data_IF_633840547037
#
_entry.id   IF_633840547037
#
_cell.length_a   1.000
_cell.length_b   1.000
_cell.length_c   1.000
_cell.angle_alpha   90.00
_cell.angle_beta   90.00
_cell.angle_gamma   90.00
#
_symmetry.space_group_name_H-M   'P 1'
#
loop_
_entity.id
_entity.type
_entity.pdbx_description
1 polymer ?
#
# COMPACT_ATOMS: atom_id res chain seq x y z
N UNK A 1 -0.66 5.45 24.75
CA UNK A 1 -1.77 6.55 24.13
C UNK A 1 -0.38 7.63 23.86
N UNK A 2 0.96 8.20 24.36
CA UNK A 2 1.59 9.01 24.18
C UNK A 2 3.33 8.09 23.46
N UNK A 3 2.83 7.03 23.43
CA UNK A 3 4.26 6.24 22.77
C UNK A 3 4.01 6.20 21.53
N UNK A 4 2.43 5.62 21.11
CA UNK A 4 1.66 5.23 19.86
C UNK A 4 1.97 6.40 19.44
N UNK A 5 1.61 7.54 20.19
CA UNK A 5 1.72 8.87 18.69
C UNK A 5 3.37 9.17 18.62
N UNK A 6 4.25 8.91 19.18
CA UNK A 6 5.31 8.80 18.97
C UNK A 6 6.12 7.88 18.58
N UNK A 7 5.71 6.81 18.40
CA UNK A 7 6.47 5.87 17.64
C UNK A 7 5.81 5.61 15.65
N UNK A 8 4.86 6.77 15.86
CA UNK A 8 4.46 7.34 14.80
C UNK A 8 4.75 8.68 13.61
N UNK A 9 5.83 9.01 14.36
CA UNK A 9 6.63 10.15 13.94
C UNK A 9 7.97 9.93 14.17
N UNK A 10 8.94 11.40 13.40
CA UNK A 10 10.28 11.36 13.32
C UNK A 10 10.79 11.72 14.67
N UNK A 11 10.82 11.44 15.80
CA UNK A 11 11.63 11.73 16.89
C UNK A 11 12.66 12.85 17.10
N UNK A 12 12.21 14.36 16.77
CA UNK A 12 12.80 15.24 16.80
C UNK A 12 12.99 15.66 18.26
N UNK A 13 13.92 16.73 18.47
CA UNK A 13 13.87 17.16 19.79
C UNK A 13 12.39 17.71 19.91
N UNK A 14 12.71 19.42 18.80
CA UNK A 14 11.74 20.04 18.68
C UNK A 14 10.30 19.57 18.51
N UNK A 15 10.06 18.20 17.69
CA UNK A 15 9.03 17.57 17.97
C UNK A 15 8.21 17.11 18.97
N UNK A 16 9.13 16.21 19.93
CA UNK A 16 8.81 15.34 21.14
C UNK A 16 8.55 16.85 22.35
N UNK A 17 8.97 17.88 22.30
CA UNK A 17 9.34 18.41 23.01
C UNK A 17 7.79 19.14 23.12
N UNK A 18 7.27 19.47 22.09
CA UNK A 18 6.10 20.40 21.44
C UNK A 18 4.47 19.13 21.70
N UNK A 19 4.95 18.11 21.46
CA UNK A 19 3.79 17.10 21.90
C UNK A 19 3.66 16.84 23.39
N UNK A 20 4.72 16.69 24.02
CA UNK A 20 4.68 16.55 25.84
C UNK A 20 4.67 17.72 26.16
N UNK A 21 4.32 19.14 26.17
CA UNK A 21 4.00 20.23 26.15
C UNK A 21 2.38 20.46 25.64
N UNK A 22 2.21 20.07 24.53
CA UNK A 22 0.47 20.06 24.49
C UNK A 22 0.26 18.81 25.14
N UNK A 23 0.13 17.52 25.50
CA UNK A 23 -0.22 16.73 26.00
C UNK A 23 -0.44 16.56 27.42
N UNK A 24 0.85 16.90 28.28
CA UNK A 24 0.82 17.42 29.73
C UNK A 24 1.19 18.85 30.11
N UNK A 25 0.08 19.84 29.93
CA UNK A 25 0.76 21.37 29.88
C UNK A 25 1.54 21.76 31.34
N UNK A 26 0.84 21.16 32.35
CA UNK A 26 0.91 21.28 33.79
C UNK A 26 2.54 20.63 34.41
N UNK A 27 2.88 19.52 33.55
CA UNK A 27 4.02 18.80 33.79
C UNK A 27 5.22 19.23 34.25
N UNK A 28 6.36 19.02 35.62
CA UNK A 28 7.37 19.70 35.79
C UNK A 28 8.61 19.72 34.66
N UNK A 29 9.52 20.74 34.71
CA UNK A 29 10.48 20.72 33.96
C UNK A 29 11.25 19.46 34.19
N UNK A 30 11.36 19.01 35.54
CA UNK A 30 11.68 17.97 35.57
C UNK A 30 10.88 16.03 34.84
N UNK A 31 9.78 16.43 34.88
CA UNK A 31 9.33 15.34 34.24
C UNK A 31 9.46 15.47 32.54
N UNK A 32 9.83 16.98 32.03
CA UNK A 32 9.90 17.05 30.81
C UNK A 32 10.90 16.36 30.49
N UNK A 33 12.31 16.64 31.52
CA UNK A 33 13.61 16.00 30.98
C UNK A 33 13.55 14.65 30.86
N UNK A 34 13.05 13.87 31.69
CA UNK A 34 13.04 12.72 31.83
C UNK A 34 12.52 11.97 30.72
N UNK A 35 11.05 12.50 30.27
CA UNK A 35 10.60 12.06 28.82
C UNK A 35 11.73 12.30 27.73
N UNK A 36 12.47 13.54 27.01
CA UNK A 36 12.98 13.91 26.94
C UNK A 36 14.29 13.04 26.64
N UNK A 37 14.99 12.40 27.77
CA UNK A 37 16.16 11.84 27.39
C UNK A 37 15.83 10.10 27.57
N UNK A 38 14.32 9.94 27.81
CA UNK A 38 14.07 8.48 27.51
C UNK A 38 13.50 8.05 25.76
N UNK A 39 13.25 8.86 25.05
CA UNK A 39 12.19 9.25 23.72
C UNK A 39 14.01 9.03 23.15
N UNK A 40 14.64 10.04 23.25
CA UNK A 40 16.15 10.54 22.98
C UNK A 40 17.57 9.88 23.22
N UNK A 41 17.77 8.39 23.73
CA UNK A 41 18.59 8.04 24.63
C UNK A 41 19.97 8.60 23.67
N UNK A 42 20.25 8.71 22.57
CA UNK A 42 21.36 9.52 22.15
C UNK A 42 21.58 10.27 21.69
N UNK A 43 20.72 11.39 22.29
CA UNK A 43 20.78 12.67 22.12
C UNK A 43 21.35 13.71 23.16
N UNK A 44 22.32 14.05 22.76
CA UNK A 44 23.11 15.20 23.79
C UNK A 44 22.10 16.26 24.11
N UNK A 45 21.72 16.19 25.16
CA UNK A 45 20.90 17.58 25.18
C UNK A 45 20.79 17.60 26.93
N UNK A 46 21.64 18.93 26.89
CA UNK A 46 21.82 19.64 27.72
C UNK A 46 20.85 20.63 28.56
N UNK A 47 21.08 20.31 30.04
CA UNK A 47 19.57 21.40 30.92
C UNK A 47 19.23 22.65 30.36
N UNK A 48 20.07 23.22 29.59
CA UNK A 48 19.85 24.50 29.05
C UNK A 48 19.02 24.78 27.86
N UNK A 49 19.43 23.78 26.96
CA UNK A 49 18.57 23.26 25.65
C UNK A 49 17.37 22.33 26.11
N UNK A 50 17.12 21.68 26.79
CA UNK A 50 15.26 21.49 27.59
C UNK A 50 14.88 22.35 28.31
N UNK A 51 15.61 23.82 28.83
CA UNK A 51 15.45 25.07 29.02
C UNK A 51 14.38 25.41 28.47
N UNK A 52 15.09 25.83 27.12
CA UNK A 52 14.97 26.23 26.21
C UNK A 52 13.56 25.79 25.49
N UNK A 53 13.18 24.49 24.88
CA UNK A 53 12.75 24.02 24.50
C UNK A 53 11.47 23.79 25.19
N UNK A 54 11.38 24.02 26.66
CA UNK A 54 10.16 23.67 27.45
C UNK A 54 9.90 25.21 27.59
N UNK A 55 10.28 26.13 27.56
CA UNK A 55 9.79 27.04 27.29
C UNK A 55 9.29 27.69 26.36
N UNK A 56 10.06 27.55 25.05
CA UNK A 56 9.54 28.15 24.03
C UNK A 56 8.21 27.20 23.74
N UNK A 57 8.13 26.47 23.65
CA UNK A 57 6.69 25.13 23.52
C UNK A 57 5.69 25.17 24.53
N UNK A 58 5.71 26.23 25.53
CA UNK A 58 4.50 26.39 26.45
C UNK A 58 2.97 26.23 25.44
N UNK A 59 2.47 25.34 25.83
CA UNK A 59 0.71 25.29 24.68
C UNK A 59 0.11 26.39 24.92
N UNK A 60 0.48 27.62 25.70
CA UNK A 60 -0.26 29.02 25.66
C UNK A 60 0.32 29.63 24.86
N UNK A 61 1.52 29.70 24.07
CA UNK A 61 2.43 30.32 22.93
C UNK A 61 1.70 29.99 21.95
N UNK A 62 1.24 28.88 21.49
CA UNK A 62 0.54 28.50 19.88
C UNK A 62 -0.94 28.01 20.00
N UNK A 63 -1.39 28.23 19.15
CA UNK A 63 -2.24 27.33 18.71
C UNK A 63 -2.93 26.28 18.17
N UNK A 64 -3.63 25.38 19.06
CA UNK A 64 -3.78 24.00 18.09
C UNK A 64 -3.10 23.55 16.85
N UNK A 65 -3.72 24.25 16.00
CA UNK A 65 -3.42 23.92 14.70
C UNK A 65 -1.74 24.52 14.28
N UNK A 66 -1.01 25.33 15.34
CA UNK A 66 0.11 25.80 14.92
C UNK A 66 1.03 24.53 15.61
N UNK A 67 0.66 24.06 16.80
CA UNK A 67 1.21 22.90 17.50
C UNK A 67 1.43 21.44 16.55
N UNK A 68 -0.06 21.46 15.97
CA UNK A 68 -0.24 20.19 15.40
C UNK A 68 0.90 20.60 13.93
N UNK A 69 1.01 21.14 13.65
CA UNK A 69 1.68 21.27 12.26
C UNK A 69 3.50 21.95 12.77
N UNK A 70 3.74 22.51 13.96
CA UNK A 70 5.62 22.09 14.35
C UNK A 70 5.73 20.54 14.74
N UNK A 71 4.71 20.27 15.36
CA UNK A 71 4.84 18.81 15.54
C UNK A 71 5.05 17.78 14.64
N UNK A 72 4.34 18.02 13.47
CA UNK A 72 4.11 17.14 12.46
C UNK A 72 3.10 15.95 12.49
N UNK A 73 2.03 16.59 13.68
CA UNK A 73 0.87 15.52 13.87
C UNK A 73 -0.35 16.43 13.53
N UNK A 74 -1.60 15.83 13.23
CA UNK A 74 -3.00 16.33 13.30
C UNK A 74 -3.12 17.14 13.98
N UNK A 75 -3.49 18.41 14.21
CA UNK A 75 -3.88 18.97 15.38
C UNK A 75 -5.00 18.33 15.80
N UNK A 76 -5.86 17.88 15.63
CA UNK A 76 -6.89 17.09 16.47
C UNK A 76 -6.50 15.61 16.91
N UNK A 77 -5.89 14.81 16.21
CA UNK A 77 -4.88 14.09 16.69
C UNK A 77 -4.25 14.34 18.28
N UNK A 78 -3.50 15.72 18.05
CA UNK A 78 -2.87 16.05 19.47
C UNK A 78 -3.33 16.10 20.04
N UNK A 79 -5.02 17.04 20.33
CA UNK A 79 -6.31 17.46 21.00
C UNK A 79 -6.40 15.87 21.99
N UNK A 80 -6.48 15.09 20.54
CA UNK A 80 -7.49 13.90 21.14
C UNK A 80 -6.52 13.11 22.09
N UNK A 81 -5.10 13.11 21.85
CA UNK A 81 -4.34 12.35 23.16
C UNK A 81 -4.12 13.21 24.05
N UNK A 82 -3.87 14.16 24.16
CA UNK A 82 -3.80 15.61 24.88
C UNK A 82 -5.47 15.19 26.10
N UNK A 83 -6.52 15.15 25.76
CA UNK A 83 -7.62 15.13 26.07
C UNK A 83 -7.62 13.35 26.98
N UNK A 84 -7.43 12.20 25.78
CA UNK A 84 -7.62 11.04 26.67
C UNK A 84 -6.61 10.65 27.64
N UNK A 85 -5.54 11.33 27.54
CA UNK A 85 -4.46 11.32 28.98
C UNK A 85 -5.24 11.84 30.10
N UNK A 86 -6.00 13.09 29.95
CA UNK A 86 -6.76 13.32 31.74
C UNK A 86 -8.05 12.80 31.88
N UNK A 87 -8.23 11.91 30.64
CA UNK A 87 -9.78 11.96 30.67
C UNK A 87 -9.84 9.64 30.20
N UNK A 88 -8.97 9.03 30.33
CA UNK A 88 -8.93 7.68 29.93
C UNK A 88 -9.99 7.17 29.86
N UNK A 89 -11.79 7.61 30.81
CA UNK A 89 -12.68 7.04 30.36
C UNK A 89 -13.90 7.34 29.31
N UNK A 90 -13.24 8.16 28.67
CA UNK A 90 -13.86 9.22 27.87
C UNK A 90 -14.26 8.56 26.25
N UNK A 91 -15.94 8.43 26.41
CA UNK A 91 -16.76 8.10 25.28
C UNK A 91 -16.39 8.84 24.28
N UNK A 92 -16.65 8.09 22.90
CA UNK A 92 -16.67 8.64 21.72
C UNK A 92 -17.73 9.73 21.76
N UNK A 93 -19.01 9.51 22.05
CA UNK A 93 -19.77 11.10 22.11
C UNK A 93 -19.29 12.20 22.72
N UNK A 94 -18.65 12.19 24.38
CA UNK A 94 -18.27 13.00 25.26
C UNK A 94 -16.87 13.57 24.06
N UNK A 95 -15.91 12.89 23.27
CA UNK A 95 -14.96 13.23 22.69
C UNK A 95 -15.33 14.34 21.09
N UNK A 96 -16.76 13.84 20.74
CA UNK A 96 -17.62 14.64 19.54
C UNK A 96 -17.70 15.65 19.85
N UNK A 97 -18.29 16.01 21.23
CA UNK A 97 -19.05 16.55 22.05
C UNK A 97 -18.08 17.96 22.75
N UNK A 98 -17.02 17.34 23.46
CA UNK A 98 -15.83 18.65 23.76
C UNK A 98 -14.63 18.83 22.55
N UNK A 99 -14.61 18.10 21.75
CA UNK A 99 -14.06 18.53 20.43
C UNK A 99 -14.82 19.49 19.41
N UNK A 100 -15.88 20.28 19.72
CA UNK A 100 -16.59 21.71 19.20
C UNK A 100 -15.69 21.79 18.79
N UNK A 101 -15.26 22.88 19.81
CA UNK A 101 -14.48 24.44 19.51
C UNK A 101 -12.96 24.08 18.83
N UNK A 102 -12.60 22.60 18.69
CA UNK A 102 -10.92 22.34 18.59
C UNK A 102 -11.36 22.12 16.96
N UNK A 103 -12.38 21.56 16.77
CA UNK A 103 -12.71 21.26 15.18
C UNK A 103 -13.05 22.93 14.44
N UNK A 104 -13.18 23.58 15.09
CA UNK A 104 -13.56 24.73 14.38
C UNK A 104 -12.44 25.79 14.35
N UNK A 105 -11.66 25.65 15.36
CA UNK A 105 -10.26 26.05 15.51
C UNK A 105 -9.21 25.86 14.13
N UNK A 106 -9.33 24.32 14.15
CA UNK A 106 -8.89 23.54 13.19
C UNK A 106 -9.08 23.78 11.92
N UNK A 107 -10.37 23.80 11.72
CA UNK A 107 -11.14 24.60 9.95
C UNK A 107 -11.06 25.79 9.98
N UNK A 108 -10.34 27.25 11.01
CA UNK A 108 -10.64 27.84 10.33
C UNK A 108 -9.35 28.52 9.02
N UNK A 109 -8.58 28.07 8.97
CA UNK A 109 -8.12 27.87 7.57
C UNK A 109 -8.58 27.81 6.65
N UNK A 110 -9.68 27.74 6.45
CA UNK A 110 -10.82 26.94 5.16
C UNK A 110 -11.98 28.43 5.19
N UNK A 111 -11.93 29.62 6.27
CA UNK A 111 -12.41 30.32 5.67
C UNK A 111 -11.88 31.93 5.85
N UNK A 112 -10.53 32.12 6.21
CA UNK A 112 -9.66 32.96 6.40
C UNK A 112 -8.97 32.85 5.00
N UNK A 113 -8.43 31.91 4.97
CA UNK A 113 -7.34 31.97 3.58
C UNK A 113 -7.55 33.27 3.01
N UNK A 114 -7.33 34.49 2.50
CA UNK A 114 -7.03 35.55 1.36
C UNK A 114 -6.67 35.29 -0.04
N UNK A 115 -5.78 33.81 0.06
CA UNK A 115 -5.52 33.02 -1.38
C UNK A 115 -6.36 31.74 -1.44
N UNK A 116 -7.33 31.85 -2.27
CA UNK A 116 -8.58 31.00 -3.19
C UNK A 116 -7.85 29.91 -3.47
N UNK A 117 -6.76 30.33 -4.08
CA UNK A 117 -5.76 29.12 -4.93
C UNK A 117 -4.86 28.00 -3.68
N UNK A 118 -4.14 28.48 -2.86
CA UNK A 118 -3.54 28.02 -1.90
C UNK A 118 -4.71 27.13 -1.03
N UNK A 119 -5.97 27.89 -1.13
CA UNK A 119 -6.98 27.33 -0.09
C UNK A 119 -7.33 25.86 -1.26
N UNK A 120 -7.76 26.05 -2.57
CA UNK A 120 -8.31 25.03 -2.90
C UNK A 120 -7.42 23.55 -3.64
N UNK A 121 -6.17 24.44 -3.54
CA UNK A 121 -5.08 23.35 -3.82
C UNK A 121 -5.06 22.33 -2.68
N UNK A 122 -4.78 22.83 -1.16
CA UNK A 122 -4.67 22.29 0.09
C UNK A 122 -5.90 21.50 0.21
N UNK A 123 -7.50 21.94 -0.30
CA UNK A 123 -8.39 21.01 -0.23
C UNK A 123 -8.47 19.90 -0.87
N UNK A 124 -8.18 20.31 -2.09
CA UNK A 124 -8.18 18.89 -3.61
C UNK A 124 -6.79 18.06 -2.44
N UNK A 125 -5.62 18.51 -2.24
CA UNK A 125 -4.71 17.66 -1.69
C UNK A 125 -5.04 16.51 -0.94
N UNK A 126 -6.49 16.82 0.44
CA UNK A 126 -6.50 16.38 1.73
C UNK A 126 -7.28 15.61 0.89
N UNK A 127 -8.61 15.40 -0.22
CA UNK A 127 -9.60 14.50 -0.83
C UNK A 127 -8.62 13.52 -1.60
N UNK A 128 -7.56 14.30 -2.18
CA UNK A 128 -6.42 13.33 -3.07
C UNK A 128 -6.09 12.48 -2.10
N UNK A 129 -5.52 12.52 -0.51
CA UNK A 129 -5.19 11.60 0.03
C UNK A 129 -5.74 10.67 0.71
N UNK A 130 -7.39 10.95 1.07
CA UNK A 130 -8.35 10.44 1.71
C UNK A 130 -8.95 9.15 0.78
N UNK A 131 -9.07 9.83 -0.71
CA UNK A 131 -9.29 8.72 -1.98
C UNK A 131 -8.36 7.86 -1.81
N UNK A 132 -7.05 8.32 -1.93
CA UNK A 132 -5.71 6.79 -2.13
C UNK A 132 -5.85 6.00 -0.85
N UNK A 133 -6.17 6.29 0.63
CA UNK A 133 -6.31 5.72 1.56
C UNK A 133 -7.53 4.77 1.50
N UNK A 134 -8.85 5.10 0.78
CA UNK A 134 -9.66 4.04 0.54
C UNK A 134 -8.81 3.16 -0.50
N UNK A 135 -8.42 3.86 -1.64
CA UNK A 135 -8.40 2.88 -2.70
C UNK A 135 -7.08 2.04 -2.13
N UNK A 136 -6.38 1.97 -1.43
CA UNK A 136 -5.21 1.23 -0.45
C UNK A 136 -6.31 0.47 0.25
N UNK A 137 -7.64 0.69 1.07
CA UNK A 137 -7.96 -0.74 1.54
C UNK A 137 -8.59 -1.82 0.61
N UNK A 138 -9.06 -0.84 -0.40
CA UNK A 138 -9.51 -1.96 -1.18
C UNK A 138 -8.59 -3.11 -1.71
N UNK A 139 -7.45 -2.65 -2.34
CA UNK A 139 -6.36 -3.40 -2.89
C UNK A 139 -5.75 -3.75 -1.66
N UNK A 140 -5.42 -3.87 -0.45
CA UNK A 140 -5.66 -5.03 0.82
C UNK A 140 -6.68 -5.92 0.89
N UNK A 141 -7.42 -5.47 0.51
CA UNK A 141 -8.90 -6.73 0.51
C UNK A 141 -8.66 -7.69 -0.73
N UNK A 142 -8.33 -7.19 -1.45
CA UNK A 142 -7.76 -7.97 -2.72
C UNK A 142 -6.53 -9.27 -2.40
N UNK A 143 -5.80 -8.64 -1.10
CA UNK A 143 -4.53 -9.51 -0.89
C UNK A 143 -3.49 -8.69 -1.37
N UNK A 144 -3.24 -7.39 -1.57
CA UNK A 144 -1.76 -6.60 -1.68
C UNK A 144 -1.50 -6.30 -0.28
N UNK A 145 0.15 -6.21 -0.65
CA UNK A 145 0.70 -6.19 1.00
C UNK A 145 0.81 -4.89 1.26
N UNK A 146 0.32 -3.77 0.94
CA UNK A 146 1.15 -2.14 0.71
C UNK A 146 0.37 -1.33 2.01
N UNK A 147 0.70 -0.96 2.71
CA UNK A 147 0.08 -0.26 3.97
C UNK A 147 -0.47 0.99 3.70
N UNK A 148 0.39 1.71 2.83
CA UNK A 148 -0.38 3.25 1.65
C UNK A 148 0.06 2.90 0.46
N UNK A 149 -0.75 3.75 -0.08
CA UNK A 149 -0.61 3.86 -1.84
C UNK A 149 -0.01 5.61 -1.75
N UNK A 150 1.04 5.60 -2.47
CA UNK A 150 1.17 7.30 -2.72
C UNK A 150 0.13 7.75 -3.81
N UNK A 151 -0.54 8.90 -3.25
CA UNK A 151 -1.12 9.44 -4.11
C UNK A 151 -0.58 10.39 -5.34
N UNK A 152 -0.84 9.35 -6.01
CA UNK A 152 0.05 10.12 -7.42
C UNK A 152 -0.89 9.17 -8.83
N UNK A 153 -0.86 9.68 -10.27
CA UNK A 153 -1.13 9.22 -10.88
C UNK A 153 0.53 8.05 -11.38
N UNK A 154 1.24 7.93 -11.13
CA UNK A 154 2.10 6.63 -11.08
C UNK A 154 1.50 5.85 -10.85
N UNK A 155 0.68 5.70 -9.46
CA UNK A 155 -0.10 4.36 -9.24
C UNK A 155 -1.03 3.42 -10.19
N UNK A 156 -1.32 4.87 -11.41
CA UNK A 156 -2.26 3.90 -11.77
C UNK A 156 -1.10 3.36 -13.16
N UNK A 157 0.12 3.85 -13.18
CA UNK A 157 1.33 3.06 -13.79
C UNK A 157 2.20 1.80 -13.08
N UNK A 158 1.47 0.78 -12.00
CA UNK A 158 2.07 0.15 -11.08
C UNK A 158 2.98 0.96 -10.24
N UNK A 159 3.38 2.04 -9.90
CA UNK A 159 4.48 2.21 -9.10
C UNK A 159 4.46 2.02 -8.28
N UNK A 160 3.10 1.59 -7.62
CA UNK A 160 3.43 1.24 -5.49
C UNK A 160 3.78 -0.19 -5.50
N UNK A 161 4.49 -0.97 -6.62
CA UNK A 161 4.89 -2.08 -6.25
C UNK A 161 3.67 -3.13 -6.31
N UNK A 162 4.05 -4.51 -6.63
CA UNK A 162 3.35 -5.83 -6.41
C UNK A 162 4.13 -7.02 -6.32
N UNK A 163 3.35 -8.05 -5.70
CA UNK A 163 4.06 -9.32 -5.46
C UNK A 163 3.26 -10.27 -6.58
N UNK A 164 4.47 -11.12 -7.25
CA UNK A 164 3.68 -12.27 -8.13
C UNK A 164 2.77 -12.99 -7.96
N UNK A 165 2.74 -13.19 -6.40
CA UNK A 165 1.53 -14.04 -6.07
C UNK A 165 0.12 -13.36 -5.88
N UNK A 166 0.36 -11.71 -5.09
CA UNK A 166 -0.76 -10.68 -5.12
C UNK A 166 -1.81 -10.74 -6.62
N UNK A 167 -0.86 -10.78 -7.46
CA UNK A 167 -1.39 -10.73 -9.39
C UNK A 167 -2.02 -12.17 -9.69
N UNK A 168 -1.39 -13.15 -9.50
CA UNK A 168 -2.23 -14.51 -9.67
C UNK A 168 -3.46 -14.83 -8.96
N UNK A 169 -3.28 -14.11 -8.00
CA UNK A 169 -4.83 -14.26 -6.90
C UNK A 169 -5.68 -13.50 -7.36
N UNK A 170 -5.32 -12.17 -8.00
CA UNK A 170 -6.41 -11.50 -8.50
C UNK A 170 -7.03 -11.98 -9.95
N UNK A 171 -5.96 -12.81 -10.43
CA UNK A 171 -6.38 -13.90 -11.99
C UNK A 171 -7.44 -15.18 -11.33
N UNK A 172 -7.03 -15.69 -10.45
CA UNK A 172 -8.21 -16.62 -9.49
C UNK A 172 -9.22 -16.20 -9.27
N UNK A 173 -9.17 -14.84 -8.51
CA UNK A 173 -10.47 -14.22 -8.15
C UNK A 173 -11.43 -13.79 -9.61
N UNK A 174 -10.74 -13.58 -10.79
CA UNK A 174 -11.65 -13.28 -11.99
C UNK A 174 -11.92 -14.46 -12.45
N UNK A 175 -11.02 -15.49 -12.48
CA UNK A 175 -11.77 -16.71 -13.03
C UNK A 175 -12.71 -17.45 -12.52
N UNK A 176 -12.70 -16.99 -11.10
CA UNK A 176 -13.57 -17.79 -10.37
C UNK A 176 -14.82 -16.89 -10.06
N UNK A 177 -15.05 -15.89 -10.96
CA UNK A 177 -15.95 -14.99 -10.74
C UNK A 177 -16.63 -14.38 -9.52
N UNK A 178 -15.30 -13.56 -9.43
CA UNK A 178 -15.13 -12.90 -7.92
C UNK A 178 -15.17 -13.51 -6.61
N UNK A 179 -14.75 -14.72 -6.82
CA UNK A 179 -14.38 -15.73 -5.79
C UNK A 179 -13.08 -15.84 -5.20
N UNK A 180 -12.33 -15.50 -4.22
CA UNK A 180 -11.64 -16.37 -3.47
C UNK A 180 -11.46 -17.46 -3.75
N UNK A 181 -11.02 -18.31 -3.57
CA UNK A 181 -10.62 -19.96 -3.74
C UNK A 181 -9.43 -19.91 -2.64
N UNK A 182 -9.42 -20.94 -1.47
CA UNK A 182 -8.30 -21.42 -0.63
C UNK A 182 -7.27 -22.00 -1.55
N UNK A 183 -6.35 -21.68 -1.55
CA UNK A 183 -5.03 -22.52 -2.52
C UNK A 183 -4.81 -23.49 -1.85
N UNK A 184 -4.74 -24.71 -2.41
CA UNK A 184 -4.47 -26.19 -1.77
C UNK A 184 -3.41 -26.37 -2.91
N UNK A 185 -2.25 -26.44 -1.77
CA UNK A 185 -0.94 -27.31 -2.32
C UNK A 185 -0.90 -29.00 -2.00
N UNK A 186 -1.64 -29.45 -1.12
CA UNK A 186 -1.38 -30.74 -0.57
C UNK A 186 -3.33 -31.40 -0.87
N UNK A 187 -3.27 -32.24 -2.05
CA UNK A 187 -4.68 -32.90 -1.82
C UNK A 187 -5.16 -34.06 -0.69
N UNK A 188 -4.10 -34.82 -0.66
CA UNK A 188 -3.97 -36.07 0.42
C UNK A 188 -2.44 -36.54 0.61
N UNK A 189 -2.77 -37.04 2.61
CA UNK A 189 -1.43 -37.48 2.67
C UNK A 189 -1.75 -38.71 2.99
N UNK A 190 -1.19 -40.21 2.99
CA UNK A 190 -1.27 -41.03 2.95
C UNK A 190 -0.39 -41.50 4.30
N UNK A 191 -0.25 -42.12 5.44
CA UNK A 191 0.58 -42.71 6.26
C UNK A 191 0.38 -43.97 6.11
N UNK A 192 1.39 -44.68 6.67
CA UNK A 192 1.52 -46.36 7.28
C UNK A 192 0.49 -46.99 6.34
N UNK A 193 0.60 -46.82 5.37
CA UNK A 193 -0.13 -47.87 3.89
C UNK A 193 -0.14 -49.35 4.34
N UNK A 194 -0.77 -49.96 4.72
CA UNK A 194 -1.28 -51.08 4.93
C UNK A 194 -1.10 -52.05 6.03
N UNK A 195 -0.72 -51.14 7.19
CA UNK A 195 -0.71 -50.84 8.75
C UNK A 195 -2.00 -50.67 9.57
N UNK A 196 -1.94 -51.22 10.63
CA UNK A 196 -3.41 -51.13 11.48
C UNK A 196 -3.43 -49.24 11.89
N UNK A 197 -2.31 -48.85 11.34
CA UNK A 197 -2.12 -47.29 11.82
C UNK A 197 -2.22 -46.36 10.86
N UNK A 198 -2.84 -47.20 9.71
CA UNK A 198 -2.93 -46.54 8.14
C UNK A 198 -4.00 -45.36 8.42
N UNK A 199 -3.44 -44.11 7.84
CA UNK A 199 -4.35 -42.81 8.41
C UNK A 199 -4.15 -42.19 7.21
N UNK A 200 -5.16 -41.43 6.25
CA UNK A 200 -5.29 -40.77 5.49
C UNK A 200 -6.15 -39.24 5.92
N UNK A 201 -5.19 -38.22 5.05
CA UNK A 201 -5.40 -36.95 5.41
C UNK A 201 -6.03 -36.42 4.09
N UNK A 202 -6.92 -35.89 3.94
CA UNK A 202 -7.34 -35.46 2.76
C UNK A 202 -8.14 -33.76 2.39
N UNK A 203 -8.10 -32.92 1.85
CA UNK A 203 -8.52 -31.57 2.17
C UNK A 203 -9.74 -31.31 1.90
N UNK A 204 -10.34 -30.75 2.99
CA UNK A 204 -12.00 -30.45 2.39
C UNK A 204 -11.79 -29.38 1.58
N UNK A 205 -12.89 -29.48 0.93
CA UNK A 205 -13.34 -28.14 -0.30
C UNK A 205 -13.71 -27.28 0.59
N UNK A 206 -13.10 -26.27 1.04
CA UNK A 206 -13.70 -24.92 1.65
C UNK A 206 -14.05 -23.94 0.69
N UNK A 207 -15.49 -23.36 1.28
CA UNK A 207 -15.93 -22.78 0.38
C UNK A 207 -15.13 -21.27 0.08
N UNK A 208 -15.45 -20.60 -1.40
CA UNK A 208 -14.25 -19.69 -1.53
C UNK A 208 -15.00 -18.39 -1.12
N UNK A 209 -14.18 -17.12 -0.82
CA UNK A 209 -14.96 -15.82 -0.58
C UNK A 209 -15.12 -15.04 -1.36
N UNK A 210 -16.49 -14.26 -1.49
CA UNK A 210 -16.56 -13.32 -2.33
C UNK A 210 -16.16 -11.86 -1.81
N UNK A 211 -15.21 -11.60 -2.92
CA UNK A 211 -14.05 -10.46 -3.39
C UNK A 211 -14.93 -9.52 -4.32
N UNK A 212 -15.31 -9.92 -5.58
CA UNK A 212 -16.03 -9.02 -6.29
C UNK A 212 -17.40 -9.52 -6.76
N UNK A 213 -18.19 -8.20 -6.90
CA UNK A 213 -19.35 -8.86 -8.00
C UNK A 213 -18.99 -9.33 -9.59
N UNK A 214 -20.00 -10.51 -9.60
CA UNK A 214 -19.45 -11.25 -10.55
C UNK A 214 -19.54 -10.35 -12.04
N UNK A 215 -20.06 -9.63 -12.12
CA UNK A 215 -20.83 -8.49 -12.92
C UNK A 215 -19.08 -7.58 -13.27
N UNK A 216 -18.33 -7.25 -12.49
CA UNK A 216 -16.82 -6.38 -12.57
C UNK A 216 -16.20 -7.45 -13.02
N UNK A 217 -16.39 -8.69 -12.51
CA UNK A 217 -15.11 -10.10 -13.51
C UNK A 217 -15.65 -9.87 -14.76
N UNK A 218 -16.61 -10.11 -14.85
CA UNK A 218 -16.84 -10.28 -16.22
C UNK A 218 -16.72 -9.24 -17.31
N UNK A 219 -16.25 -7.89 -16.73
CA UNK A 219 -16.16 -6.84 -17.44
C UNK A 219 -14.75 -6.71 -17.56
N UNK A 220 -13.95 -7.11 -16.46
CA UNK A 220 -12.40 -6.98 -16.63
C UNK A 220 -11.93 -8.30 -17.19
N UNK A 221 -12.63 -9.66 -16.93
CA UNK A 221 -12.06 -10.80 -17.89
C UNK A 221 -12.32 -10.36 -19.51
N UNK A 222 -13.02 -9.74 -19.82
CA UNK A 222 -13.58 -9.43 -21.43
C UNK A 222 -12.60 -8.33 -21.63
N UNK A 223 -12.25 -7.30 -21.13
CA UNK A 223 -11.19 -6.39 -21.28
C UNK A 223 -9.52 -7.43 -21.07
N UNK A 224 -9.14 -8.04 -20.63
CA UNK A 224 -7.85 -8.94 -20.29
C UNK A 224 -7.83 -9.46 -21.75
N UNK A 225 -9.02 -10.31 -21.90
CA UNK A 225 -8.88 -11.29 -23.56
C UNK A 225 -9.13 -10.21 -24.33
N UNK A 226 -9.30 -8.85 -24.52
CA UNK A 226 -8.99 -8.05 -25.63
C UNK A 226 -7.39 -7.73 -26.03
N UNK A 227 -6.83 -7.31 -24.66
CA UNK A 227 -5.54 -7.28 -24.34
C UNK A 227 -4.93 -8.34 -25.28
N UNK A 228 -4.65 -9.62 -25.26
CA UNK A 228 -4.68 -10.74 -25.61
C UNK A 228 -4.99 -10.55 -27.47
N UNK A 229 -6.11 -9.91 -28.00
CA UNK A 229 -6.24 -10.42 -29.25
C UNK A 229 -6.15 -9.24 -30.05
N UNK A 230 -5.79 -8.01 -29.41
CA UNK A 230 -5.98 -6.91 -30.19
C UNK A 230 -4.63 -5.98 -29.96
N UNK A 231 -4.07 -6.26 -28.46
CA UNK A 231 -3.23 -5.38 -27.67
C UNK A 231 -1.82 -6.00 -27.61
N UNK A 232 -1.02 -5.62 -26.49
CA UNK A 232 0.48 -5.83 -26.24
C UNK A 232 0.69 -7.45 -26.02
N UNK A 233 -0.70 -8.10 -25.69
CA UNK A 233 -0.33 -9.65 -25.48
C UNK A 233 -0.37 -10.57 -26.84
N UNK A 234 -0.58 -9.98 -28.02
CA UNK A 234 -0.91 -10.56 -29.44
C UNK A 234 -0.39 -11.79 -29.49
N UNK A 235 1.07 -11.66 -28.74
CA UNK A 235 1.81 -13.01 -29.35
C UNK A 235 0.89 -14.39 -28.73
N UNK A 236 0.40 -14.44 -28.12
CA UNK A 236 -0.94 -15.44 -27.48
C UNK A 236 -2.62 -15.62 -28.28
N UNK A 237 -2.75 -14.64 -29.59
CA UNK A 237 -3.68 -15.41 -29.63
C UNK A 237 -3.62 -16.13 -30.72
N UNK A 238 -4.82 -16.98 -30.52
CA UNK A 238 -4.91 -18.33 -30.88
C UNK A 238 -3.57 -19.54 -30.78
N UNK A 239 -2.91 -19.17 -29.46
CA UNK A 239 -1.85 -19.96 -29.16
C UNK A 239 -2.49 -20.91 -28.73
N UNK A 240 -3.85 -21.70 -28.34
CA UNK A 240 -4.27 -22.61 -27.94
C UNK A 240 -5.35 -23.14 -28.77
N UNK A 241 -5.12 -23.69 -29.17
CA UNK A 241 -6.55 -25.16 -30.20
C UNK A 241 -7.02 -26.08 -29.38
N UNK A 242 -7.70 -26.29 -29.05
CA UNK A 242 -8.37 -27.97 -28.89
C UNK A 242 -8.36 -28.80 -29.46
N UNK A 243 -7.97 -29.96 -29.38
CA UNK A 243 -8.19 -30.93 -30.60
C UNK A 243 -9.34 -31.14 -31.48
N UNK A 244 -10.24 -30.34 -31.03
CA UNK A 244 -12.15 -30.18 -31.61
C UNK A 244 -11.49 -28.98 -32.85
N UNK A 245 -10.53 -28.38 -32.61
CA UNK A 245 -10.64 -26.75 -33.66
C UNK A 245 -11.30 -25.55 -32.73
N UNK A 246 -11.61 -25.62 -31.46
CA UNK A 246 -12.19 -25.02 -30.39
C UNK A 246 -10.86 -24.15 -30.01
N UNK A 247 -10.90 -22.72 -30.55
CA UNK A 247 -9.65 -21.54 -29.56
C UNK A 247 -10.48 -21.51 -28.55
N UNK A 248 -8.72 -21.63 -27.09
CA UNK A 248 -9.29 -21.93 -26.04
C UNK A 248 -9.20 -20.27 -25.58
N UNK A 249 -10.18 -19.42 -24.67
CA UNK A 249 -9.49 -18.31 -24.50
C UNK A 249 -8.76 -17.60 -23.43
N UNK A 250 -7.86 -17.11 -24.17
CA UNK A 250 -6.57 -16.50 -22.96
C UNK A 250 -6.54 -15.12 -22.86
N UNK A 251 -6.46 -14.67 -21.69
CA UNK A 251 -7.01 -13.20 -21.51
C UNK A 251 -5.37 -12.96 -20.39
N UNK A 252 -5.17 -12.10 -20.25
CA UNK A 252 -4.00 -11.17 -19.49
C UNK A 252 -4.06 -10.12 -19.33
N UNK A 253 -2.78 -9.33 -18.52
CA UNK A 253 -1.89 -8.00 -19.00
C UNK A 253 -0.27 -8.07 -18.83
N UNK A 254 -0.01 -7.15 -19.62
CA UNK A 254 1.35 -7.24 -19.88
C UNK A 254 1.50 -5.74 -18.66
N UNK A 255 3.07 -5.63 -18.27
CA UNK A 255 3.48 -4.70 -17.43
C UNK A 255 5.03 -4.75 -18.02
N UNK A 256 5.65 -3.60 -17.66
CA UNK A 256 7.36 -3.60 -18.36
C UNK A 256 7.67 -2.07 -17.65
N UNK A 257 9.13 -2.44 -16.61
CA UNK A 257 9.38 -1.64 -15.70
C UNK A 257 10.32 -1.56 -15.58
N UNK A 258 11.09 -0.15 -15.30
CA UNK A 258 12.08 0.56 -15.41
C UNK A 258 12.50 1.34 -14.37
N UNK A 259 12.42 0.80 -13.51
CA UNK A 259 12.96 1.77 -12.01
C UNK A 259 14.37 2.01 -12.06
N UNK A 260 14.42 3.45 -11.27
CA UNK A 260 15.44 4.01 -12.02
C UNK A 260 15.97 4.99 -10.40
N UNK A 261 16.68 5.15 -9.66
CA UNK A 261 17.40 6.00 -9.01
C UNK A 261 17.70 7.54 -9.36
N UNK A 262 16.92 8.43 -9.42
CA UNK A 262 17.11 9.84 -9.96
C UNK A 262 17.47 10.97 -9.62
N UNK A 263 18.41 11.40 -8.97
CA UNK A 263 18.99 12.60 -8.12
C UNK A 263 19.07 14.08 -9.12
N UNK A 264 18.04 14.75 -8.51
CA UNK A 264 18.05 16.38 -9.37
C UNK A 264 19.12 17.53 -8.66
N UNK A 265 19.29 18.15 -8.99
CA UNK A 265 20.30 19.78 -8.10
C UNK A 265 18.54 20.30 -7.70
N UNK A 266 19.08 21.54 -6.87
CA UNK A 266 18.21 22.68 -6.31
C UNK A 266 17.35 22.92 -7.58
N UNK A 267 18.10 23.05 -8.73
CA UNK A 267 17.53 24.14 -9.77
C UNK A 267 16.44 22.47 -11.14
N UNK A 268 16.04 21.93 -10.18
CA UNK A 268 16.01 20.61 -11.25
C UNK A 268 16.63 19.84 -12.50
N UNK A 269 17.92 20.21 -12.25
CA UNK A 269 18.71 19.59 -13.54
C UNK A 269 18.83 18.06 -13.10
N UNK A 270 18.43 17.00 -13.58
CA UNK A 270 19.10 15.87 -13.68
C UNK A 270 20.95 15.73 -13.70
N UNK A 271 21.21 15.53 -12.16
CA UNK A 271 22.42 15.02 -11.76
C UNK A 271 22.86 13.61 -12.02
N UNK A 272 22.03 12.73 -11.86
CA UNK A 272 22.43 11.07 -12.04
C UNK A 272 21.00 10.39 -12.18
N UNK A 273 21.58 9.29 -12.91
CA UNK A 273 20.18 8.00 -13.07
C UNK A 273 20.72 7.01 -13.17
N UNK A 274 20.19 5.74 -12.18
CA UNK A 274 20.87 4.75 -12.20
C UNK A 274 19.83 4.25 -12.21
N UNK A 275 19.93 2.86 -13.00
CA UNK A 275 18.53 2.09 -13.11
C UNK A 275 18.87 0.65 -12.02
N UNK A 276 17.73 0.73 -10.99
CA UNK A 276 17.58 0.19 -10.28
C UNK A 276 17.02 -1.30 -10.38
N UNK A 277 15.87 -1.70 -11.27
CA UNK A 277 15.33 -3.00 -11.36
C UNK A 277 14.63 -3.17 -12.89
N UNK A 278 15.06 -3.86 -13.81
CA UNK A 278 14.32 -4.01 -15.09
C UNK A 278 13.10 -4.71 -14.78
N UNK A 279 11.95 -5.16 -15.28
CA UNK A 279 10.71 -6.14 -15.18
C UNK A 279 9.75 -6.03 -16.06
N UNK A 280 9.28 -7.39 -16.36
CA UNK A 280 8.59 -7.70 -17.44
C UNK A 280 7.37 -8.67 -16.88
N UNK A 281 6.59 -8.35 -17.14
CA UNK A 281 5.59 -9.21 -16.22
C UNK A 281 4.29 -9.64 -17.26
N UNK A 282 3.53 -10.56 -17.47
CA UNK A 282 2.84 -11.00 -17.99
C UNK A 282 1.88 -11.72 -17.11
N UNK A 283 0.21 -10.74 -16.65
CA UNK A 283 -0.79 -11.51 -15.57
C UNK A 283 -1.85 -12.67 -16.84
N UNK A 284 -2.49 -13.75 -16.23
CA UNK A 284 -3.26 -14.39 -17.58
C UNK A 284 -4.08 -15.22 -16.82
N UNK A 285 -5.13 -15.46 -17.43
CA UNK A 285 -5.91 -16.43 -17.61
C UNK A 285 -6.28 -17.37 -18.87
N UNK A 286 -6.41 -18.65 -18.87
CA UNK A 286 -6.51 -19.49 -19.62
C UNK A 286 -7.71 -20.60 -19.62
N UNK A 287 -9.06 -20.00 -20.60
CA UNK A 287 -10.15 -20.32 -20.43
C UNK A 287 -10.93 -20.35 -19.05
N UNK A 288 -11.43 -21.34 -18.01
CA UNK A 288 -11.92 -21.52 -16.66
C UNK A 288 -10.90 -22.33 -15.64
N UNK A 289 -9.70 -22.88 -15.95
CA UNK A 289 -9.04 -23.30 -15.09
C UNK A 289 -7.39 -23.02 -14.78
N UNK A 290 -7.02 -22.20 -15.89
CA UNK A 290 -5.63 -22.02 -14.95
C UNK A 290 -5.45 -20.22 -15.13
N UNK A 291 -4.77 -19.77 -14.76
CA UNK A 291 -4.49 -18.16 -14.07
C UNK A 291 -2.85 -18.21 -13.47
N UNK A 292 -2.66 -17.08 -13.41
CA UNK A 292 -1.06 -16.98 -13.29
C UNK A 292 -0.65 -15.84 -13.65
N UNK A 293 0.87 -15.96 -13.73
CA UNK A 293 1.86 -15.11 -13.48
C UNK A 293 3.13 -15.20 -14.11
N UNK A 294 3.77 -14.55 -14.75
CA UNK A 294 4.81 -15.03 -15.38
C UNK A 294 5.80 -13.32 -15.68
N UNK A 295 6.76 -13.58 -14.48
CA UNK A 295 7.68 -12.47 -14.12
C UNK A 295 9.17 -12.59 -14.50
N UNK A 296 9.42 -12.06 -15.47
CA UNK A 296 11.46 -11.74 -15.63
C UNK A 296 11.72 -10.49 -14.93
N UNK A 297 12.93 -10.57 -14.00
CA UNK A 297 13.33 -9.49 -13.37
C UNK A 297 14.88 -9.38 -13.22
N UNK A 298 15.21 -8.12 -13.34
CA UNK A 298 16.80 -8.48 -13.36
C UNK A 298 17.07 -6.85 -11.71
N UNK A 299 17.98 -7.24 -11.41
CA UNK A 299 18.11 -6.47 -10.25
C UNK A 299 19.59 -5.90 -10.49
N UNK A 300 19.68 -4.31 -9.92
CA UNK A 300 21.47 -4.18 -9.77
C UNK A 300 22.30 -5.06 -9.10
N UNK A 301 23.75 -5.09 -9.83
CA UNK A 301 23.99 -4.02 -11.26
C UNK A 301 23.77 -3.89 -12.53
N UNK A 302 22.98 -5.47 -12.70
CA UNK A 302 22.84 -5.76 -14.08
C UNK A 302 21.26 -5.59 -14.30
N UNK A 303 20.72 -4.18 -14.22
CA UNK A 303 19.50 -4.06 -14.79
C UNK A 303 19.91 -3.34 -15.98
N UNK A 304 20.91 -1.93 -15.77
CA UNK A 304 21.10 -1.41 -16.79
C UNK A 304 21.70 -2.10 -18.14
N UNK A 305 21.73 -3.25 -18.38
CA UNK A 305 22.56 -4.43 -19.19
C UNK A 305 21.19 -4.77 -20.18
N UNK A 306 20.20 -4.99 -19.21
CA UNK A 306 18.89 -5.68 -20.04
C UNK A 306 17.72 -4.71 -20.83
N UNK A 307 17.97 -5.14 -22.19
CA UNK A 307 16.71 -4.52 -22.86
C UNK A 307 15.52 -5.64 -23.34
N UNK A 308 14.74 -5.71 -22.31
CA UNK A 308 13.46 -6.55 -22.59
C UNK A 308 12.17 -5.96 -21.99
N UNK A 309 10.98 -6.47 -22.49
CA UNK A 309 9.60 -5.90 -22.71
C UNK A 309 8.58 -6.92 -22.32
N UNK A 310 7.01 -6.82 -21.79
CA UNK A 310 6.44 -8.10 -21.34
C UNK A 310 6.56 -8.95 -22.66
N UNK A 311 6.80 -8.42 -23.96
CA UNK A 311 6.59 -9.62 -25.05
C UNK A 311 7.54 -10.74 -25.01
N UNK A 312 8.33 -11.01 -24.19
CA UNK A 312 9.01 -12.07 -23.91
C UNK A 312 9.03 -12.86 -22.50
N UNK A 313 7.73 -12.42 -21.68
CA UNK A 313 7.05 -12.99 -20.72
C UNK A 313 6.01 -13.08 -21.47
N UNK A 314 4.84 -12.82 -22.25
CA UNK A 314 4.06 -13.59 -23.31
C UNK A 314 4.57 -14.77 -24.33
N UNK A 315 5.36 -14.69 -24.95
CA UNK A 315 6.50 -15.07 -25.50
C UNK A 315 6.62 -16.41 -24.69
N UNK A 316 7.63 -16.42 -23.24
CA UNK A 316 7.66 -17.35 -22.63
C UNK A 316 6.33 -18.19 -22.44
N UNK A 317 5.64 -17.64 -21.85
CA UNK A 317 4.32 -18.54 -21.73
C UNK A 317 3.86 -19.03 -22.81
N UNK A 318 3.52 -18.65 -24.10
CA UNK A 318 3.25 -19.44 -25.57
C UNK A 318 4.19 -20.73 -25.34
N UNK A 319 5.26 -20.58 -25.48
CA UNK A 319 6.78 -21.75 -25.35
C UNK A 319 6.09 -22.87 -24.55
N UNK A 320 5.48 -22.44 -23.11
CA UNK A 320 5.18 -23.23 -21.86
C UNK A 320 3.65 -24.00 -21.70
N UNK A 321 3.10 -23.16 -23.11
CA UNK A 321 1.71 -24.12 -23.23
C UNK A 321 1.59 -25.53 -23.37
N UNK A 322 2.09 -26.36 -24.92
CA UNK A 322 2.24 -27.73 -24.83
C UNK A 322 2.24 -28.47 -23.52
N UNK A 323 3.46 -27.80 -22.39
CA UNK A 323 4.05 -28.36 -21.39
C UNK A 323 3.17 -28.67 -20.28
N UNK A 324 1.34 -27.49 -20.16
CA UNK A 324 1.01 -27.73 -19.37
C UNK A 324 -0.32 -28.06 -19.86
N UNK A 325 0.27 -29.42 -20.43
CA UNK A 325 -1.02 -30.00 -21.08
C UNK A 325 -2.13 -29.97 -21.93
N UNK A 326 -1.29 -28.31 -22.57
CA UNK A 326 -2.22 -27.77 -23.76
C UNK A 326 -1.86 -27.94 -24.74
N UNK A 327 -2.35 -28.61 -25.78
CA UNK A 327 -1.50 -28.56 -27.08
C UNK A 327 -1.85 -27.38 -28.07
N UNK A 328 -0.36 -27.13 -27.55
CA UNK A 328 -0.01 -25.85 -29.00
C UNK A 328 0.08 -26.52 -30.32
N UNK A 329 -0.68 -25.73 -31.00
CA UNK A 329 -0.43 -26.44 -32.30
C UNK A 329 1.35 -25.61 -33.05
#
# INVERSE_FOLDING_TARGET
MLQTLVDGIHAKPKNLALIFRSVEPEASFLQFTAFMHHQLPEAELDEKSLQILYDKFAVEKYSLMDRGYLAGIHPLELWLVGYLFHHPKATLTQLVETSAQQRQEVLQWLFKSHNKKVQESRIRQMLELEAFQMIAADWRHLGYPFESLTPSYATALGASGDRPDSLAKLMGIVVNKGLLMPLVELQALQFAKGTPYETHFVSQPAAGVRMLPVEVTEVVRRSLIDVVQGGTGIRLKDGLVQKNGQVIEIGGKTGTGDQRFVSYAPNGKLIASRAVNRSATFVFLIGDRFFGTVTAYVHEPYAADYKFTSAMTVQLLKSLLPVLGMPAS
#
